data_IF_582854767933
#
_entry.id   IF_582854767933
#
_cell.length_a   1.000
_cell.length_b   1.000
_cell.length_c   1.000
_cell.angle_alpha   90.00
_cell.angle_beta   90.00
_cell.angle_gamma   90.00
#
_symmetry.space_group_name_H-M   'P 1'
#
loop_
_entity.id
_entity.type
_entity.pdbx_description
1 polymer ?
#
# COMPACT_ATOMS: atom_id res chain seq x y z
N UNK A 1 18.28 7.68 -15.76
CA UNK A 1 17.49 6.69 -14.49
C UNK A 1 17.73 7.25 -13.12
N UNK A 2 17.18 7.28 -12.35
CA UNK A 2 17.04 7.59 -11.05
C UNK A 2 18.19 6.54 -10.25
N UNK A 3 18.67 6.80 -9.13
CA UNK A 3 18.97 5.78 -8.15
C UNK A 3 17.87 4.34 -7.74
N UNK A 4 16.45 5.00 -7.71
CA UNK A 4 15.60 4.19 -7.46
C UNK A 4 15.70 2.59 -8.50
N UNK A 5 15.41 3.62 -9.65
CA UNK A 5 15.90 2.84 -11.19
C UNK A 5 16.87 1.74 -11.28
N UNK A 6 18.04 2.21 -11.01
CA UNK A 6 19.01 1.45 -10.92
C UNK A 6 19.26 0.69 -10.03
N UNK A 7 19.03 0.60 -8.84
CA UNK A 7 18.48 -0.47 -8.22
C UNK A 7 17.63 -1.47 -8.36
N UNK A 8 16.40 -1.28 -8.85
CA UNK A 8 15.41 -1.93 -9.29
C UNK A 8 15.73 -2.82 -10.40
N UNK A 9 16.71 -2.14 -11.59
CA UNK A 9 17.07 -3.25 -12.68
C UNK A 9 18.69 -4.28 -11.89
N UNK A 10 18.94 -3.62 -10.84
CA UNK A 10 19.71 -4.35 -10.42
C UNK A 10 19.76 -5.49 -9.69
N UNK A 11 18.96 -5.52 -8.23
CA UNK A 11 17.78 -6.81 -7.60
C UNK A 11 17.21 -7.53 -8.64
N UNK A 12 16.54 -6.90 -9.91
CA UNK A 12 15.79 -7.31 -10.90
C UNK A 12 16.93 -8.70 -11.99
N UNK A 13 17.97 -8.10 -12.17
CA UNK A 13 19.17 -8.87 -12.93
C UNK A 13 19.50 -10.24 -11.99
N UNK A 14 20.06 -9.93 -10.53
CA UNK A 14 20.77 -10.33 -9.74
C UNK A 14 19.72 -11.52 -9.15
N UNK A 15 18.02 -11.74 -9.46
CA UNK A 15 17.21 -12.72 -9.46
C UNK A 15 17.00 -13.43 -11.13
N UNK A 16 17.48 -12.87 -11.65
CA UNK A 16 17.45 -13.98 -13.04
C UNK A 16 15.82 -13.15 -13.69
N UNK A 17 16.11 -11.95 -13.59
CA UNK A 17 14.67 -10.89 -14.20
C UNK A 17 13.38 -11.31 -13.93
N UNK A 18 13.11 -12.15 -12.70
CA UNK A 18 11.54 -12.60 -12.07
C UNK A 18 11.27 -12.12 -11.24
N UNK A 19 12.31 -11.40 -10.08
CA UNK A 19 11.73 -11.16 -8.91
C UNK A 19 12.05 -9.84 -8.31
N UNK A 20 11.45 -8.84 -8.11
CA UNK A 20 11.94 -7.58 -8.01
C UNK A 20 11.04 -7.15 -6.23
N UNK A 21 12.46 -6.57 -5.38
CA UNK A 21 12.15 -6.62 -3.80
C UNK A 21 11.37 -5.62 -3.32
N UNK A 22 10.70 -6.21 -2.74
CA UNK A 22 9.20 -5.15 -2.19
C UNK A 22 9.08 -3.97 -1.97
N UNK A 23 10.80 -3.97 -1.18
CA UNK A 23 11.06 -2.48 -0.62
C UNK A 23 11.31 -1.26 -1.62
N UNK A 24 11.51 -1.54 -3.11
CA UNK A 24 11.37 -0.93 -3.91
C UNK A 24 10.40 -0.36 -4.75
N UNK A 25 9.11 -0.68 -4.02
CA UNK A 25 7.76 -0.64 -4.30
C UNK A 25 7.23 0.53 -3.26
N UNK A 26 6.18 1.06 -3.96
CA UNK A 26 5.64 2.12 -3.20
C UNK A 26 3.95 1.59 -3.68
N UNK A 27 3.57 2.06 -2.45
CA UNK A 27 1.71 1.83 -2.54
C UNK A 27 1.39 3.21 -3.45
N UNK A 28 0.20 2.36 -4.40
CA UNK A 28 -0.59 3.12 -5.78
C UNK A 28 0.78 3.08 -6.95
N UNK A 29 1.76 2.48 -6.81
CA UNK A 29 2.80 2.38 -8.05
C UNK A 29 1.88 2.06 -9.24
N UNK A 30 2.64 2.30 -10.26
CA UNK A 30 1.83 1.45 -11.08
C UNK A 30 3.76 0.98 -12.56
N UNK A 31 3.43 -0.46 -12.44
CA UNK A 31 4.84 -1.10 -12.98
C UNK A 31 4.39 -1.44 -14.28
N UNK A 32 5.50 -1.31 -14.83
CA UNK A 32 5.48 -2.40 -16.16
C UNK A 32 6.63 -2.55 -16.49
N UNK A 33 6.85 -3.74 -17.25
CA UNK A 33 8.10 -4.36 -17.56
C UNK A 33 8.48 -4.21 -18.88
N UNK A 34 9.46 -3.68 -19.29
CA UNK A 34 9.97 -3.25 -20.97
C UNK A 34 10.88 -3.93 -21.21
N UNK A 35 10.98 -4.53 -22.40
CA UNK A 35 12.02 -5.71 -22.78
C UNK A 35 12.61 -5.06 -24.26
N UNK A 36 13.51 -5.48 -24.57
CA UNK A 36 14.29 -4.79 -25.76
C UNK A 36 15.57 -6.23 -26.38
N UNK A 37 14.86 -6.69 -27.52
CA UNK A 37 15.90 -7.37 -27.84
C UNK A 37 16.62 -6.88 -28.67
N UNK A 38 18.49 -7.22 -28.63
CA UNK A 38 19.26 -6.91 -28.83
C UNK A 38 20.48 -7.81 -29.82
N UNK A 39 21.11 -7.36 -30.40
CA UNK A 39 22.13 -8.30 -31.06
C UNK A 39 23.11 -7.22 -31.33
N UNK A 40 24.11 -7.99 -32.11
CA UNK A 40 25.17 -6.95 -32.40
C UNK A 40 25.46 -5.90 -33.40
N UNK A 41 24.20 -5.69 -34.02
CA UNK A 41 23.95 -4.74 -35.17
C UNK A 41 23.34 -3.34 -34.09
N UNK A 42 22.28 -3.79 -33.31
CA UNK A 42 21.17 -2.99 -32.66
C UNK A 42 20.26 -3.58 -31.70
N UNK A 43 19.63 -2.92 -31.10
CA UNK A 43 18.52 -3.26 -30.27
C UNK A 43 17.07 -2.71 -30.98
N UNK A 44 16.25 -3.85 -30.73
CA UNK A 44 14.92 -3.46 -31.34
C UNK A 44 13.86 -2.44 -30.95
N UNK A 45 12.90 -2.71 -31.54
CA UNK A 45 11.65 -1.70 -30.73
C UNK A 45 10.94 -2.31 -29.24
N UNK A 46 11.28 -1.86 -28.04
CA UNK A 46 10.85 -2.30 -26.92
C UNK A 46 9.29 -2.73 -26.75
N UNK A 47 8.87 -4.05 -26.21
CA UNK A 47 8.06 -4.20 -26.06
C UNK A 47 7.54 -4.10 -24.53
N UNK A 48 6.42 -3.70 -24.49
CA UNK A 48 6.04 -3.08 -22.75
C UNK A 48 5.05 -4.51 -22.25
N UNK A 49 4.87 -4.96 -20.72
CA UNK A 49 3.92 -5.88 -20.26
C UNK A 49 2.64 -4.82 -20.61
N UNK A 50 1.48 -5.69 -19.70
CA UNK A 50 0.26 -5.17 -19.45
C UNK A 50 0.83 -4.45 -18.26
N UNK A 51 0.21 -3.31 -17.49
CA UNK A 51 0.50 -2.45 -16.37
C UNK A 51 0.33 -3.65 -14.91
N UNK A 52 1.53 -3.45 -13.90
CA UNK A 52 0.66 -3.86 -12.55
C UNK A 52 0.97 -2.80 -11.58
N UNK A 53 -0.51 -2.79 -11.04
CA UNK A 53 -1.22 -1.51 -9.77
C UNK A 53 -0.67 -2.21 -8.51
N UNK A 54 0.22 -1.62 -8.04
CA UNK A 54 0.47 -1.76 -6.57
C UNK A 54 -0.54 -1.26 -5.49
N UNK A 55 -1.72 -1.87 -5.28
CA UNK A 55 -2.75 -1.00 -4.78
C UNK A 55 -2.81 -0.76 -3.55
N UNK A 56 -3.26 0.01 -2.50
CA UNK A 56 -3.00 0.31 -1.07
C UNK A 56 -4.82 0.15 -0.95
N UNK A 57 -5.23 -1.15 -0.18
CA UNK A 57 -6.47 -0.89 0.77
C UNK A 57 -6.97 0.37 1.76
N UNK A 58 -8.10 1.05 1.76
CA UNK A 58 -8.69 1.34 2.75
C UNK A 58 -8.74 0.26 3.59
N UNK A 59 -8.35 0.80 4.92
CA UNK A 59 -9.02 0.03 6.16
C UNK A 59 -10.68 0.08 6.66
N UNK A 60 -10.76 -0.88 7.37
CA UNK A 60 -12.42 -1.26 7.86
C UNK A 60 -11.79 -0.89 9.38
N UNK A 61 -13.04 0.02 9.99
CA UNK A 61 -13.03 0.36 11.54
C UNK A 61 -14.47 0.03 11.79
N UNK A 62 -14.91 -0.19 13.30
CA UNK A 62 -16.10 -1.04 13.26
C UNK A 62 -15.83 -0.25 14.66
N UNK A 63 -17.15 0.88 15.61
CA UNK A 63 -17.19 0.46 17.07
C UNK A 63 -18.23 -0.25 17.36
N UNK A 64 -17.48 -1.07 18.99
CA UNK A 64 -18.11 -2.52 18.97
C UNK A 64 -18.72 -1.70 20.70
N UNK A 65 -18.41 -0.95 21.36
CA UNK A 65 -19.40 0.03 22.43
C UNK A 65 -18.34 1.21 22.27
N UNK A 66 -19.93 1.90 22.96
CA UNK A 66 -20.87 1.14 23.42
C UNK A 66 -21.86 0.93 22.37
N UNK A 67 -23.46 0.09 22.69
CA UNK A 67 -24.18 -0.06 21.93
C UNK A 67 -24.63 1.88 20.96
N UNK A 68 -25.33 0.97 19.84
CA UNK A 68 -25.96 2.29 19.46
C UNK A 68 -27.34 2.31 20.35
N UNK A 69 -28.11 3.88 21.00
CA UNK A 69 -29.01 4.15 21.62
C UNK A 69 -28.65 4.43 22.90
N UNK A 70 -27.42 3.87 23.65
CA UNK A 70 -26.75 3.81 25.42
C UNK A 70 -27.28 5.01 25.58
N UNK A 71 -27.59 5.35 26.64
CA UNK A 71 -27.63 6.76 27.39
C UNK A 71 -27.27 6.23 28.41
N UNK A 72 -25.66 7.19 29.11
CA UNK A 72 -24.72 6.55 29.91
C UNK A 72 -24.46 8.43 30.65
N UNK A 73 -24.84 8.41 32.10
CA UNK A 73 -24.47 9.37 32.78
C UNK A 73 -23.47 9.51 33.69
N UNK A 74 -22.08 8.76 33.25
CA UNK A 74 -20.97 8.17 33.54
C UNK A 74 -19.97 8.23 32.46
N UNK A 75 -18.79 7.97 32.94
CA UNK A 75 -17.86 7.87 31.68
C UNK A 75 -17.85 6.66 30.90
N UNK A 76 -17.86 6.96 29.65
CA UNK A 76 -18.33 5.65 28.61
C UNK A 76 -16.66 5.59 28.14
N UNK A 77 -16.78 4.04 27.92
CA UNK A 77 -16.07 3.41 27.76
C UNK A 77 -15.66 2.96 26.06
N UNK A 78 -15.43 3.41 24.92
CA UNK A 78 -15.40 3.07 23.76
C UNK A 78 -14.54 2.16 23.09
N UNK A 79 -14.72 0.95 22.86
CA UNK A 79 -14.47 -0.37 22.35
C UNK A 79 -14.06 0.09 20.80
N UNK A 80 -13.53 -0.09 20.26
CA UNK A 80 -13.35 -0.24 18.43
C UNK A 80 -12.73 -1.72 18.38
N UNK A 81 -12.56 -2.16 16.48
CA UNK A 81 -12.07 -2.85 16.25
C UNK A 81 -11.37 -2.28 14.79
N UNK A 82 -10.29 -1.97 14.67
CA UNK A 82 -9.80 -1.65 13.54
C UNK A 82 -8.82 -2.80 12.44
N UNK A 83 -9.54 -2.83 11.28
CA UNK A 83 -8.77 -3.78 10.44
C UNK A 83 -8.50 -3.78 9.27
N UNK A 84 -7.45 -3.83 9.06
CA UNK A 84 -6.43 -3.23 7.60
C UNK A 84 -6.05 -4.51 6.58
N UNK A 85 -6.95 -4.76 5.75
CA UNK A 85 -6.38 -6.23 5.05
C UNK A 85 -4.99 -6.62 4.52
N UNK A 86 -3.87 -5.58 4.72
CA UNK A 86 -2.65 -5.71 4.18
C UNK A 86 -2.02 -5.56 5.39
N UNK A 87 -2.80 -5.65 6.70
CA UNK A 87 -1.68 -6.08 7.74
C UNK A 87 -1.10 -4.69 8.41
N UNK A 88 -1.38 -3.46 7.56
CA UNK A 88 -0.44 -2.08 7.76
C UNK A 88 -0.98 -1.69 9.26
N UNK A 89 0.03 -1.23 10.35
CA UNK A 89 -0.77 -0.60 11.40
C UNK A 89 -0.89 0.50 10.90
N UNK A 90 -2.08 1.29 11.46
CA UNK A 90 -2.37 2.74 11.82
C UNK A 90 -2.93 3.20 12.80
N UNK A 91 -3.92 4.85 12.50
CA UNK A 91 -3.81 5.49 13.93
C UNK A 91 -5.79 5.58 13.63
N UNK A 92 -6.18 5.26 15.23
CA UNK A 92 -7.35 5.67 14.82
C UNK A 92 -7.93 7.24 15.91
N UNK A 93 -8.73 8.18 15.71
CA UNK A 93 -9.14 9.04 16.09
C UNK A 93 -10.72 8.77 16.82
N UNK A 94 -11.12 9.16 18.00
CA UNK A 94 -11.87 9.09 18.23
C UNK A 94 -13.25 10.64 17.58
N UNK A 95 -14.10 10.90 17.28
CA UNK A 95 -14.53 11.75 17.00
C UNK A 95 -16.23 12.00 17.95
N UNK A 96 -16.43 12.75 18.14
CA UNK A 96 -17.82 13.40 19.32
C UNK A 96 -18.46 14.22 18.97
N UNK A 97 -19.42 14.40 18.31
CA UNK A 97 -20.26 15.42 17.59
C UNK A 97 -19.41 16.54 16.53
N UNK A 98 -18.24 15.95 15.66
CA UNK A 98 -17.55 16.28 14.65
C UNK A 98 -16.73 16.75 15.08
N UNK A 99 -15.99 16.77 16.70
CA UNK A 99 -14.92 17.28 17.25
C UNK A 99 -13.79 15.90 17.39
N UNK A 100 -12.86 15.66 17.33
CA UNK A 100 -11.75 14.51 17.88
C UNK A 100 -11.57 15.29 19.42
N UNK A 101 -11.89 13.63 19.49
CA UNK A 101 -11.77 13.27 21.14
C UNK A 101 -10.56 12.84 21.57
N UNK A 102 -9.62 14.19 21.61
CA UNK A 102 -8.08 13.92 21.83
C UNK A 102 -8.33 13.71 23.44
N UNK A 103 -8.07 12.76 23.98
CA UNK A 103 -8.12 12.44 25.53
C UNK A 103 -6.15 12.59 25.35
#
# INVERSE_FOLDING_TARGET
LSANEIKALYWGGVTGGNVLNSSLLAKNDNWLVEVALCDAIGCGTPANSSALAIINYAPNVSINLPANGIIANLNISVNYTYNDSEGTSGTCSLIVNGTVNST
#
